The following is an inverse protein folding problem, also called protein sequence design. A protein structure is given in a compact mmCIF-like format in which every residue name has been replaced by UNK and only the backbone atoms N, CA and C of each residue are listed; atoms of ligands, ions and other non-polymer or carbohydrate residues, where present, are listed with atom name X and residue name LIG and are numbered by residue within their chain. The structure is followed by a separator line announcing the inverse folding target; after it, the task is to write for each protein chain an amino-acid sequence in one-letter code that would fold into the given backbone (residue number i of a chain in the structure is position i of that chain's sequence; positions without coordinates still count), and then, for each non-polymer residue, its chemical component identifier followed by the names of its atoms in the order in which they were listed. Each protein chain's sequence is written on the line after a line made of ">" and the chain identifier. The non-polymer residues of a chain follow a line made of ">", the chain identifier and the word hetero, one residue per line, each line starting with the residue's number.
data_IF_957171758248
#
_entry.id   IF_957171758248
#
_cell.length_a   1.000
_cell.length_b   1.000
_cell.length_c   1.000
_cell.angle_alpha   90.00
_cell.angle_beta   90.00
_cell.angle_gamma   90.00
#
_symmetry.space_group_name_H-M   'P 1'
#
loop_
_entity.id
_entity.type
_entity.pdbx_description
1 polymer ?
#
# COMPACT_ATOMS: atom_id res chain seq x y z
N UNK A 1 -22.75 6.86 -10.64
CA UNK A 1 -22.21 7.38 -10.26
C UNK A 1 -20.96 7.55 -11.16
N UNK A 2 -19.94 8.64 -10.98
CA UNK A 2 -19.01 9.14 -11.98
C UNK A 2 -17.45 8.79 -11.18
N UNK A 3 -16.46 8.25 -11.65
CA UNK A 3 -15.03 7.79 -10.88
C UNK A 3 -14.47 9.37 -10.84
N UNK A 4 -14.39 9.98 -10.29
CA UNK A 4 -13.63 11.53 -9.58
C UNK A 4 -11.95 11.73 -9.43
N UNK A 5 -11.45 10.36 -9.64
CA UNK A 5 -10.17 10.73 -9.54
C UNK A 5 -9.61 8.76 -9.03
N UNK A 6 -8.19 9.29 -8.80
CA UNK A 6 -7.45 7.97 -8.13
C UNK A 6 -7.62 8.58 -6.65
N UNK A 7 -7.71 7.20 -5.96
CA UNK A 7 -8.27 7.12 -4.13
C UNK A 7 -6.75 6.79 -3.23
N UNK A 8 -6.36 5.64 -4.00
CA UNK A 8 -5.08 5.51 -3.41
C UNK A 8 -4.25 4.55 -4.44
N UNK A 9 -2.97 4.09 -4.32
CA UNK A 9 -1.96 3.15 -4.31
C UNK A 9 -1.85 2.14 -3.15
N UNK A 10 -1.91 0.89 -3.39
CA UNK A 10 -1.73 -0.17 -2.88
C UNK A 10 -0.80 -1.59 -3.31
N UNK A 11 0.92 -1.27 -2.67
CA UNK A 11 1.85 -2.59 -3.15
C UNK A 11 1.79 -3.57 -2.16
N UNK A 12 1.64 -4.54 -2.81
CA UNK A 12 2.72 -5.31 -1.74
C UNK A 12 4.18 -5.71 -1.67
N UNK A 13 4.61 -5.65 -0.61
CA UNK A 13 5.95 -5.59 -0.53
C UNK A 13 6.06 -6.86 0.38
N UNK A 14 7.53 -7.52 0.12
CA UNK A 14 7.72 -8.42 0.99
C UNK A 14 8.40 -8.58 1.98
N UNK A 15 8.77 -6.92 2.29
CA UNK A 15 9.37 -6.43 3.61
C UNK A 15 9.28 -5.64 3.62
N UNK A 16 8.33 -5.30 5.15
CA UNK A 16 7.09 -3.77 5.35
C UNK A 16 8.28 -2.95 5.95
N UNK A 17 8.83 -3.35 6.71
CA UNK A 17 10.03 -2.52 7.38
C UNK A 17 11.26 -2.02 6.22
N UNK A 18 11.75 -2.18 5.55
CA UNK A 18 12.69 -1.77 4.50
C UNK A 18 11.65 -0.95 3.70
N UNK A 19 10.51 -1.62 2.83
CA UNK A 19 9.98 -0.75 2.32
C UNK A 19 9.21 0.54 3.14
N UNK A 20 8.67 0.71 4.15
CA UNK A 20 8.47 1.35 4.57
C UNK A 20 9.85 2.82 4.87
N UNK A 21 11.10 2.28 4.97
CA UNK A 21 12.40 3.17 5.27
C UNK A 21 12.27 3.80 3.67
N UNK A 22 12.19 2.89 2.70
CA UNK A 22 12.23 3.56 1.45
C UNK A 22 11.39 4.11 1.31
N UNK A 23 9.98 4.03 1.34
CA UNK A 23 9.38 5.12 0.78
C UNK A 23 9.44 6.74 2.07
N UNK A 24 9.44 6.70 3.44
CA UNK A 24 10.30 7.80 4.06
C UNK A 24 11.20 8.30 3.28
N UNK A 25 12.56 7.50 3.07
CA UNK A 25 14.04 8.54 3.09
C UNK A 25 13.91 9.25 1.58
N UNK A 26 13.13 7.80 0.59
CA UNK A 26 13.33 8.29 -0.84
C UNK A 26 12.09 9.29 -1.95
N UNK A 27 10.84 9.20 -0.85
CA UNK A 27 9.63 9.98 -1.44
C UNK A 27 9.42 10.70 -0.54
N UNK A 28 10.09 10.88 0.58
CA UNK A 28 9.72 11.99 1.97
C UNK A 28 7.74 11.28 2.48
N UNK A 29 7.47 10.32 2.20
CA UNK A 29 6.38 9.68 2.68
C UNK A 29 6.10 9.82 3.88
N UNK A 30 5.40 10.64 4.15
CA UNK A 30 4.87 10.61 5.93
C UNK A 30 4.10 9.24 6.14
N UNK A 31 4.76 8.50 6.73
CA UNK A 31 4.02 7.30 7.50
C UNK A 31 2.97 8.20 8.56
N UNK A 32 1.69 7.32 8.80
CA UNK A 32 0.39 8.03 9.53
C UNK A 32 -0.13 6.46 10.28
N UNK A 33 0.65 4.93 10.14
CA UNK A 33 0.04 4.23 10.71
C UNK A 33 1.13 2.88 9.97
N UNK A 34 1.34 2.13 11.11
CA UNK A 34 1.79 0.77 10.66
C UNK A 34 1.45 -0.10 11.68
N UNK A 35 1.20 -1.58 11.28
CA UNK A 35 0.55 -2.62 11.72
C UNK A 35 1.43 -3.78 11.61
N UNK A 36 0.91 -4.88 12.21
CA UNK A 36 2.05 -6.04 11.93
C UNK A 36 2.29 -6.26 10.51
N UNK A 37 1.18 -5.84 9.39
CA UNK A 37 1.52 -6.81 8.03
C UNK A 37 0.57 -5.17 7.13
N UNK A 38 0.71 -3.87 7.63
CA UNK A 38 0.37 -3.01 6.61
C UNK A 38 1.00 -1.74 7.39
N UNK A 39 1.44 -1.09 6.57
CA UNK A 39 1.78 0.76 6.62
C UNK A 39 0.92 1.78 5.55
N UNK A 40 0.47 2.54 5.96
CA UNK A 40 -0.30 3.99 5.34
C UNK A 40 0.52 5.09 5.44
N UNK A 41 0.86 5.69 4.23
CA UNK A 41 1.48 7.04 4.82
C UNK A 41 0.68 8.24 3.56
N UNK A 42 0.81 9.40 4.12
CA UNK A 42 0.62 10.23 3.42
C UNK A 42 1.68 11.00 2.51
N UNK A 43 1.78 11.39 1.07
CA UNK A 43 2.68 11.14 -0.07
C UNK A 43 2.41 12.37 -1.07
N UNK A 44 2.20 13.65 0.19
CA UNK A 44 2.11 15.06 -0.62
C UNK A 44 0.57 15.27 -1.21
N UNK A 45 -0.44 14.30 0.07
CA UNK A 45 -1.67 14.55 -0.21
C UNK A 45 -2.26 13.02 -1.17
N UNK A 46 -1.56 12.33 -1.33
CA UNK A 46 -1.82 11.07 -1.89
C UNK A 46 -1.46 10.03 -0.92
N UNK A 47 -2.66 9.44 -0.99
CA UNK A 47 -3.07 8.04 0.50
C UNK A 47 -1.82 6.57 -0.42
N UNK A 48 -0.97 6.48 0.22
CA UNK A 48 0.02 5.16 -0.55
C UNK A 48 -0.22 4.16 0.64
N UNK A 49 -0.59 2.97 0.51
CA UNK A 49 -0.44 1.62 1.27
C UNK A 49 0.52 0.64 0.97
N UNK A 50 0.65 -0.31 1.79
CA UNK A 50 1.78 -1.47 1.69
C UNK A 50 1.34 -1.98 2.46
N UNK A 51 1.35 -3.56 2.10
CA UNK A 51 0.72 -4.64 2.65
C UNK A 51 2.38 -5.88 2.69
N UNK A 52 2.93 -6.21 3.50
CA UNK A 52 3.43 -7.21 3.58
C UNK A 52 3.14 -8.69 3.84
N UNK A 53 3.66 -9.20 2.22
CA UNK A 53 3.69 -10.74 1.97
C UNK A 53 5.02 -11.26 1.55
N UNK A 54 5.35 -12.08 3.02
CA UNK A 54 6.33 -12.99 2.88
C UNK A 54 6.93 -13.90 1.63
N UNK A 55 5.37 -14.16 1.20
CA UNK A 55 5.52 -15.80 0.84
C UNK A 55 5.71 -15.83 -0.82
N UNK A 56 4.89 -14.27 -1.41
CA UNK A 56 4.57 -14.44 -2.91
C UNK A 56 5.60 -14.75 -3.85
N UNK A 57 5.29 -15.47 -4.54
CA UNK A 57 6.03 -15.58 -6.46
C UNK A 57 6.33 -14.46 -6.98
N UNK A 58 6.77 -13.76 -6.99
CA UNK A 58 7.28 -12.64 -7.78
C UNK A 58 8.15 -13.47 -9.38
N UNK A 59 6.97 -13.74 -9.89
CA UNK A 59 7.64 -14.31 -11.34
C UNK A 59 7.19 -12.60 -12.25
N UNK A 60 8.21 -12.54 -12.80
CA UNK A 60 8.28 -11.50 -13.87
C UNK A 60 6.93 -10.68 -14.51
N UNK A 61 5.42 -11.47 -14.52
CA UNK A 61 4.45 -11.06 -15.01
C UNK A 61 3.21 -10.23 -13.57
N UNK A 62 3.13 -9.08 -13.93
CA UNK A 62 2.23 -8.63 -12.72
C UNK A 62 1.28 -9.76 -12.54
N UNK A 63 0.84 -10.57 -11.37
CA UNK A 63 -0.22 -11.32 -10.68
C UNK A 63 -0.79 -10.06 -9.17
N UNK A 64 -1.33 -8.72 -9.23
CA UNK A 64 -2.25 -8.02 -8.62
C UNK A 64 -3.30 -8.53 -8.51
N UNK A 65 -3.89 -9.44 -8.43
CA UNK A 65 -5.16 -10.10 -7.56
C UNK A 65 -5.34 -10.36 -6.58
N UNK A 66 -5.54 -10.30 -5.72
CA UNK A 66 -6.28 -10.64 -4.36
C UNK A 66 -7.20 -9.79 -3.95
N UNK A 67 -8.32 -10.10 -4.75
CA UNK A 67 -9.76 -10.25 -4.98
C UNK A 67 -9.79 -9.49 -3.26
N UNK A 68 -10.59 -8.34 -3.28
CA UNK A 68 -11.54 -7.42 -2.45
C UNK A 68 -10.93 -8.13 -0.82
N UNK A 69 -9.67 -7.19 0.15
CA UNK A 69 -10.11 -7.08 1.28
C UNK A 69 -11.56 -6.09 1.70
N UNK A 70 -12.90 -6.83 1.54
CA UNK A 70 -14.28 -6.82 1.74
C UNK A 70 -14.47 -5.93 2.90
N UNK A 71 -14.73 -4.56 2.81
CA UNK A 71 -15.39 -3.80 4.09
C UNK A 71 -14.34 -2.67 4.56
N UNK A 72 -13.19 -2.50 4.45
CA UNK A 72 -12.84 -1.57 5.65
C UNK A 72 -12.33 -0.07 4.47
N UNK A 73 -12.96 -0.01 3.25
CA UNK A 73 -13.11 1.30 2.83
C UNK A 73 -14.89 1.65 3.32
N UNK A 74 -15.45 1.00 3.65
CA UNK A 74 -16.78 1.65 4.26
C UNK A 74 -17.24 2.72 4.77
N UNK A 75 -15.70 3.65 5.84
CA UNK A 75 -16.26 4.74 6.38
C UNK A 75 -15.01 5.55 5.79
N UNK A 76 -14.80 5.99 5.12
CA UNK A 76 -14.13 7.18 4.67
C UNK A 76 -14.49 7.70 3.34
#
# INVERSE_FOLDING_TARGET
>A
MQIKGLNHFLFSVTDLDKSITFYQHIFGAKLLVKDRKTAYFDLKGLWLALNGEDDMPRHTHIACLEHWGKELCANL
#
